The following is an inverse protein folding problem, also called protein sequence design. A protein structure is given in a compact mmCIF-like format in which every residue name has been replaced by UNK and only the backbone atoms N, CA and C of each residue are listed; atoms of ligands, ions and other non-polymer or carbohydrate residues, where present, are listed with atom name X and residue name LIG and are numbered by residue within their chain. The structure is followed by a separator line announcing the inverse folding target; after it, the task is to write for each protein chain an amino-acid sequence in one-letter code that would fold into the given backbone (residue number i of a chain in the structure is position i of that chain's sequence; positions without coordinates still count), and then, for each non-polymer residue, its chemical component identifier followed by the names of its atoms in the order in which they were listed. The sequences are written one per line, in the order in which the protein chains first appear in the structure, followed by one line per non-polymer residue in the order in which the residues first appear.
data_IF_814163530558
#
_entry.id   IF_814163530558
#
_cell.length_a   1.000
_cell.length_b   1.000
_cell.length_c   1.000
_cell.angle_alpha   90.00
_cell.angle_beta   90.00
_cell.angle_gamma   90.00
#
_symmetry.space_group_name_H-M   'P 1'
#
loop_
_entity.id
_entity.type
_entity.pdbx_description
1 polymer ?
#
# COMPACT_ATOMS: atom_id res chain seq x y z
N UNK A 1 2.02 105.42 -58.02
CA UNK A 1 1.46 103.63 -58.13
C UNK A 1 2.53 103.01 -58.47
N UNK A 2 3.26 102.78 -59.09
CA UNK A 2 4.41 101.31 -59.47
C UNK A 2 4.69 101.36 -58.13
N UNK A 3 5.04 102.05 -57.19
CA UNK A 3 5.75 101.24 -56.20
C UNK A 3 5.17 100.47 -55.23
N UNK A 4 3.63 100.69 -55.34
CA UNK A 4 2.48 100.03 -54.63
C UNK A 4 2.16 98.96 -55.06
N UNK A 5 2.19 98.89 -56.57
CA UNK A 5 2.08 97.44 -57.38
C UNK A 5 3.10 97.05 -57.41
N UNK A 6 4.20 97.15 -57.64
CA UNK A 6 5.32 95.89 -56.82
C UNK A 6 5.43 95.58 -55.67
N UNK A 7 5.07 96.21 -54.46
CA UNK A 7 5.12 95.43 -53.23
C UNK A 7 3.86 94.20 -53.45
N UNK A 8 2.47 94.80 -53.65
CA UNK A 8 1.09 93.65 -53.75
C UNK A 8 2.16 92.29 -54.75
N UNK A 9 2.76 92.70 -56.07
CA UNK A 9 3.00 91.69 -56.62
C UNK A 9 4.41 90.71 -55.80
N UNK A 10 4.88 91.70 -55.11
CA UNK A 10 6.32 90.99 -54.17
C UNK A 10 5.41 90.21 -52.74
N UNK A 11 4.30 90.63 -52.42
CA UNK A 11 3.82 89.84 -51.35
C UNK A 11 2.61 88.88 -52.18
N UNK A 12 2.33 88.98 -53.14
CA UNK A 12 1.44 88.18 -53.85
C UNK A 12 2.47 86.91 -54.01
N UNK A 13 3.55 87.19 -54.83
CA UNK A 13 4.91 86.07 -54.67
C UNK A 13 5.14 85.08 -53.46
N UNK A 14 5.34 86.36 -52.26
CA UNK A 14 5.86 85.90 -51.46
C UNK A 14 4.34 84.34 -50.30
N UNK A 15 3.19 84.71 -50.51
CA UNK A 15 1.78 84.24 -50.50
C UNK A 15 1.59 82.60 -51.14
N UNK A 16 2.07 83.24 -52.17
CA UNK A 16 2.23 81.74 -53.07
C UNK A 16 2.92 80.88 -52.61
N UNK A 17 4.47 81.64 -52.43
CA UNK A 17 5.47 80.32 -51.71
C UNK A 17 4.92 80.10 -50.75
N UNK A 18 4.94 80.48 -49.70
CA UNK A 18 3.91 79.87 -48.36
C UNK A 18 3.04 78.93 -48.50
N UNK A 19 1.93 79.36 -49.45
CA UNK A 19 0.70 78.36 -49.78
C UNK A 19 1.34 77.00 -50.30
N UNK A 20 2.45 76.87 -51.48
CA UNK A 20 3.25 75.76 -52.13
C UNK A 20 4.18 75.15 -50.82
N UNK A 21 4.49 75.65 -49.83
CA UNK A 21 5.20 75.27 -48.47
C UNK A 21 4.20 74.42 -47.68
N UNK A 22 3.10 75.09 -47.32
CA UNK A 22 1.91 74.67 -46.43
C UNK A 22 1.75 73.53 -47.24
N UNK A 23 0.81 73.28 -48.67
CA UNK A 23 0.81 72.40 -49.19
C UNK A 23 1.63 70.76 -49.19
N UNK A 24 2.91 71.29 -49.47
CA UNK A 24 3.70 70.29 -49.50
C UNK A 24 4.07 69.75 -47.76
N UNK A 25 4.23 70.74 -46.98
CA UNK A 25 3.66 69.89 -45.52
C UNK A 25 2.80 69.30 -45.00
N UNK A 26 1.05 69.77 -45.95
CA UNK A 26 -0.19 68.80 -46.06
C UNK A 26 0.33 67.28 -46.22
N UNK A 27 0.73 67.14 -47.22
CA UNK A 27 1.11 66.36 -48.06
C UNK A 27 1.60 65.16 -47.01
N UNK A 28 3.23 65.92 -46.72
CA UNK A 28 4.08 65.18 -46.02
C UNK A 28 3.02 64.60 -44.71
N UNK A 29 2.67 65.24 -44.32
CA UNK A 29 2.00 65.15 -42.79
C UNK A 29 0.36 63.63 -42.95
N UNK A 30 -0.16 63.59 -44.17
CA UNK A 30 -0.58 62.83 -44.46
C UNK A 30 -0.28 61.67 -44.74
N UNK A 31 0.66 61.80 -45.28
CA UNK A 31 1.50 60.36 -45.77
C UNK A 31 1.98 59.92 -44.51
N UNK A 32 2.59 60.73 -43.22
CA UNK A 32 2.87 60.37 -42.10
C UNK A 32 1.62 59.66 -41.72
N UNK A 33 0.86 60.43 -41.78
CA UNK A 33 -0.74 60.37 -40.74
C UNK A 33 -0.71 58.62 -41.26
N UNK A 34 -1.42 58.36 -42.68
CA UNK A 34 -1.58 57.11 -43.21
C UNK A 34 -0.29 56.05 -42.47
N UNK A 35 0.80 56.42 -42.83
CA UNK A 35 1.89 55.11 -42.29
C UNK A 35 1.67 54.78 -41.16
N UNK A 36 1.42 56.07 -39.65
CA UNK A 36 0.87 55.92 -38.71
C UNK A 36 -0.15 54.85 -38.51
N UNK A 37 -1.17 54.96 -39.34
CA UNK A 37 -2.54 54.39 -39.24
C UNK A 37 -2.79 52.90 -39.78
N UNK A 38 -1.18 52.61 -40.82
CA UNK A 38 -1.27 51.28 -41.23
C UNK A 38 -0.50 50.27 -40.50
N UNK A 39 0.13 51.21 -39.51
CA UNK A 39 0.88 50.53 -38.67
C UNK A 39 0.32 49.94 -37.03
N UNK A 40 -0.91 50.91 -36.72
CA UNK A 40 -1.35 50.34 -36.24
C UNK A 40 -2.57 49.75 -36.15
N UNK A 41 -3.40 49.46 -37.44
CA UNK A 41 -4.13 48.15 -37.97
C UNK A 41 -3.42 46.81 -37.77
N UNK A 42 -1.89 46.89 -37.90
CA UNK A 42 -0.84 45.93 -38.18
C UNK A 42 -1.07 45.30 -36.66
N UNK A 43 -0.67 46.43 -35.96
CA UNK A 43 -0.42 46.00 -34.28
C UNK A 43 -2.05 46.09 -33.75
N UNK A 44 -2.95 46.30 -34.00
CA UNK A 44 -4.15 45.78 -33.43
C UNK A 44 -4.31 44.25 -33.82
N UNK A 45 -3.93 44.46 -35.42
CA UNK A 45 -4.23 42.52 -35.85
C UNK A 45 -3.26 41.34 -35.14
N UNK A 46 -1.86 42.10 -34.44
CA UNK A 46 -1.01 40.96 -34.01
C UNK A 46 -1.70 40.69 -32.64
N UNK A 47 -2.24 41.86 -31.56
CA UNK A 47 -2.96 41.85 -30.66
C UNK A 47 -4.06 40.91 -30.46
N UNK A 48 -4.71 41.26 -31.58
CA UNK A 48 -5.99 40.14 -31.41
C UNK A 48 -5.74 38.93 -31.40
N UNK A 49 -4.30 38.14 -32.83
CA UNK A 49 -3.72 37.00 -32.54
C UNK A 49 -3.42 36.40 -31.46
N UNK A 50 -2.35 37.24 -30.73
CA UNK A 50 -1.81 37.15 -29.10
C UNK A 50 -2.82 36.62 -28.52
N UNK A 51 -3.79 37.86 -28.01
CA UNK A 51 -5.29 37.20 -27.31
C UNK A 51 -5.81 36.00 -27.80
N UNK A 52 -6.11 35.71 -28.90
CA UNK A 52 -6.53 34.67 -29.38
C UNK A 52 -5.43 32.93 -29.07
N UNK A 53 -4.77 33.64 -29.09
CA UNK A 53 -3.31 32.40 -28.71
C UNK A 53 -3.17 31.85 -27.35
N UNK A 54 -3.43 33.30 -26.36
CA UNK A 54 -3.36 33.39 -24.62
C UNK A 54 -4.88 32.54 -24.55
N UNK A 55 -5.37 32.52 -24.76
CA UNK A 55 -7.29 32.09 -24.74
C UNK A 55 -7.21 30.42 -24.70
N UNK A 56 -6.58 30.46 -26.29
CA UNK A 56 -6.53 28.93 -26.21
C UNK A 56 -5.57 28.00 -25.35
N UNK A 57 -4.08 28.84 -25.30
CA UNK A 57 -3.45 27.72 -24.27
C UNK A 57 -3.51 28.11 -22.59
N UNK A 58 -4.91 29.00 -22.50
CA UNK A 58 -5.43 29.15 -21.02
C UNK A 58 -6.37 27.61 -21.02
N UNK A 59 -6.83 27.64 -22.23
CA UNK A 59 -8.29 26.26 -22.09
C UNK A 59 -7.40 25.05 -21.96
N UNK A 60 -6.27 25.04 -22.61
CA UNK A 60 -5.32 23.93 -22.39
C UNK A 60 -4.91 23.87 -20.75
N UNK A 61 -4.19 24.92 -20.58
CA UNK A 61 -4.19 24.67 -19.24
C UNK A 61 -4.76 23.63 -18.53
N UNK A 62 -5.93 24.53 -18.41
CA UNK A 62 -7.49 24.22 -17.05
C UNK A 62 -7.56 22.39 -17.49
N UNK A 63 -8.05 22.08 -18.77
CA UNK A 63 -7.52 20.92 -19.27
C UNK A 63 -6.92 20.07 -18.93
N UNK A 64 -5.58 20.65 -18.81
CA UNK A 64 -4.27 19.76 -18.52
C UNK A 64 -4.38 19.55 -16.87
N UNK A 65 -4.66 20.89 -16.39
CA UNK A 65 -4.94 20.76 -14.37
C UNK A 65 -6.13 20.13 -14.37
N UNK A 66 -7.22 19.43 -14.99
CA UNK A 66 -8.27 18.37 -14.82
C UNK A 66 -7.77 17.45 -14.97
N UNK A 67 -7.05 16.41 -15.78
CA UNK A 67 -6.55 15.66 -16.05
C UNK A 67 -5.65 15.03 -15.17
N UNK A 68 -4.93 16.09 -14.86
CA UNK A 68 -3.61 16.31 -13.52
C UNK A 68 -4.23 15.96 -11.85
N UNK A 69 -5.40 16.44 -12.04
CA UNK A 69 -6.22 16.24 -10.38
C UNK A 69 -6.84 14.66 -10.91
N UNK A 70 -7.53 14.67 -11.87
CA UNK A 70 -8.07 12.81 -11.84
C UNK A 70 -7.02 12.17 -11.66
N UNK A 71 -6.07 12.11 -12.41
CA UNK A 71 -5.04 10.98 -12.13
C UNK A 71 -4.27 10.96 -11.05
N UNK A 72 -3.92 12.06 -10.39
CA UNK A 72 -3.82 12.25 -8.64
C UNK A 72 -5.03 11.25 -7.61
N UNK A 73 -6.01 11.82 -7.93
CA UNK A 73 -7.14 10.80 -7.24
C UNK A 73 -7.13 9.23 -7.42
N UNK A 74 -6.88 8.97 -9.01
CA UNK A 74 -6.82 7.55 -9.33
C UNK A 74 -5.54 7.17 -8.82
N UNK A 75 -4.41 7.51 -8.92
CA UNK A 75 -3.16 7.28 -8.00
C UNK A 75 -3.24 6.85 -6.71
N UNK A 76 -3.97 7.80 -6.09
CA UNK A 76 -4.55 7.60 -4.20
C UNK A 76 -5.16 6.60 -4.26
N UNK A 77 -6.15 5.90 -5.27
CA UNK A 77 -7.32 4.74 -4.81
C UNK A 77 -6.16 3.17 -5.32
N UNK A 78 -5.10 3.52 -6.30
CA UNK A 78 -4.53 2.22 -6.73
C UNK A 78 -3.03 2.36 -5.07
N UNK A 79 -2.83 3.23 -4.87
CA UNK A 79 -2.05 3.09 -3.80
C UNK A 79 -2.57 2.29 -2.47
N UNK A 80 -3.67 3.19 -2.39
CA UNK A 80 -4.90 1.91 -1.06
C UNK A 80 -4.79 0.71 -1.22
N UNK A 81 -5.13 0.27 -2.58
CA UNK A 81 -5.33 -1.16 -3.06
C UNK A 81 -3.67 -2.08 -3.10
N UNK A 82 -2.91 -1.37 -3.55
CA UNK A 82 -1.39 -1.87 -3.20
C UNK A 82 -1.45 -1.62 -1.78
N UNK A 83 -1.34 -1.12 -1.00
CA UNK A 83 -0.97 -1.19 0.67
C UNK A 83 -1.55 -2.51 1.08
N UNK A 84 -3.07 -2.50 0.40
CA UNK A 84 -3.87 -3.51 1.14
C UNK A 84 -3.64 -5.48 0.80
N UNK A 85 -3.19 -5.08 -0.54
CA UNK A 85 -2.67 -6.23 -0.81
C UNK A 85 -1.28 -6.19 -0.06
N UNK A 86 -0.52 -5.77 -0.67
CA UNK A 86 0.72 -5.88 0.24
C UNK A 86 0.80 -6.40 2.17
N UNK A 87 -0.34 -5.68 2.74
CA UNK A 87 -0.60 -6.03 4.37
C UNK A 87 -0.95 -7.58 3.76
N UNK A 88 -2.30 -7.85 2.97
CA UNK A 88 -2.96 -9.36 3.26
C UNK A 88 -1.52 -10.60 2.26
N UNK A 89 -0.90 -10.01 1.87
CA UNK A 89 0.76 -11.17 1.50
C UNK A 89 1.43 -11.21 2.53
N UNK A 90 1.65 -10.11 3.53
CA UNK A 90 2.21 -10.35 4.90
C UNK A 90 1.59 -11.13 5.94
N UNK A 91 0.47 -11.13 5.71
CA UNK A 91 -0.72 -11.64 6.75
C UNK A 91 -0.50 -13.11 6.77
N UNK A 92 -0.63 -13.96 4.75
CA UNK A 92 -0.73 -14.98 4.43
C UNK A 92 0.73 -15.34 4.45
N UNK A 93 1.65 -14.56 4.36
CA UNK A 93 2.88 -15.12 4.57
C UNK A 93 3.33 -15.54 6.29
N UNK A 94 3.24 -14.65 6.77
CA UNK A 94 3.38 -14.93 8.33
C UNK A 94 2.38 -16.38 8.72
N UNK A 95 1.13 -16.52 8.55
CA UNK A 95 0.02 -18.13 8.47
C UNK A 95 0.91 -18.77 7.75
N UNK A 96 1.45 -18.95 6.67
CA UNK A 96 1.92 -20.17 6.03
C UNK A 96 3.57 -20.31 6.73
N UNK A 97 4.26 -19.43 7.10
CA UNK A 97 5.35 -19.59 8.40
C UNK A 97 4.41 -20.57 10.13
N UNK A 98 3.51 -19.79 10.90
CA UNK A 98 3.08 -20.46 11.44
C UNK A 98 2.38 -21.73 11.01
N UNK A 99 1.85 -22.33 10.46
CA UNK A 99 1.60 -23.57 9.69
C UNK A 99 2.41 -24.63 9.96
N UNK A 100 4.18 -24.06 8.97
CA UNK A 100 5.02 -24.78 9.32
C UNK A 100 5.76 -24.99 10.28
N UNK A 101 5.82 -24.28 11.32
CA UNK A 101 6.38 -24.30 12.54
C UNK A 101 5.73 -25.25 13.60
N UNK A 102 4.04 -25.03 13.12
CA UNK A 102 3.04 -26.34 13.35
C UNK A 102 4.04 -27.40 13.27
N UNK A 103 3.82 -27.73 12.13
CA UNK A 103 3.79 -28.96 11.12
C UNK A 103 5.77 -29.35 11.86
N UNK A 104 6.85 -28.66 12.21
CA UNK A 104 7.93 -29.58 12.66
C UNK A 104 7.16 -29.72 14.40
N UNK A 105 6.72 -28.92 15.14
CA UNK A 105 6.06 -29.22 16.37
C UNK A 105 5.73 -30.78 16.25
N UNK A 106 5.01 -30.69 15.42
CA UNK A 106 4.28 -32.20 15.84
C UNK A 106 4.45 -33.35 14.66
N UNK A 107 6.12 -32.76 14.46
CA UNK A 107 6.72 -33.81 13.58
C UNK A 107 5.64 -34.42 12.59
N UNK A 108 5.10 -33.68 11.50
CA UNK A 108 4.70 -33.91 10.35
C UNK A 108 5.39 -33.49 9.06
N UNK A 109 6.27 -34.19 8.37
CA UNK A 109 7.08 -34.07 7.37
C UNK A 109 6.07 -33.64 5.72
N UNK A 110 6.19 -32.53 5.67
CA UNK A 110 5.94 -31.45 4.79
C UNK A 110 6.48 -32.05 3.44
N UNK A 111 6.05 -32.63 1.82
CA UNK A 111 6.56 -32.95 0.90
C UNK A 111 6.88 -31.31 0.50
N UNK A 112 8.57 -31.53 0.12
CA UNK A 112 9.53 -29.77 -0.44
C UNK A 112 9.78 -30.71 -1.50
N UNK A 113 10.05 -29.91 -2.57
CA UNK A 113 10.60 -30.08 -3.87
C UNK A 113 12.01 -29.68 -3.29
N UNK A 114 12.91 -30.78 -3.92
CA UNK A 114 14.15 -30.52 -3.51
C UNK A 114 15.66 -29.47 -4.61
N UNK A 115 14.61 -29.20 -5.62
CA UNK A 115 15.43 -27.93 -6.82
C UNK A 115 14.34 -27.07 -6.59
N UNK A 116 14.92 -25.42 -6.31
CA UNK A 116 14.47 -24.62 -6.36
C UNK A 116 14.20 -24.31 -7.99
N UNK A 117 14.91 -24.44 -8.36
CA UNK A 117 14.95 -24.03 -9.99
C UNK A 117 13.93 -24.28 -10.85
N UNK A 118 13.10 -25.15 -10.67
CA UNK A 118 11.79 -25.44 -11.17
C UNK A 118 10.67 -24.89 -11.27
N UNK A 119 10.47 -24.17 -10.13
CA UNK A 119 9.42 -23.42 -9.73
C UNK A 119 9.79 -21.67 -10.10
N UNK A 120 9.16 -21.21 -11.00
CA UNK A 120 9.07 -19.82 -11.23
C UNK A 120 8.84 -18.86 -10.27
N UNK A 121 8.40 -19.50 -9.05
CA UNK A 121 8.10 -18.67 -7.77
C UNK A 121 9.66 -18.42 -7.02
N UNK A 122 9.67 -16.56 -7.08
CA UNK A 122 10.65 -15.96 -6.53
C UNK A 122 10.29 -15.70 -4.87
N UNK A 123 9.53 -16.74 -4.25
CA UNK A 123 9.59 -16.59 -2.99
C UNK A 123 10.31 -16.97 -1.91
N UNK A 124 10.92 -16.33 -1.04
CA UNK A 124 11.81 -16.60 -0.11
C UNK A 124 11.33 -18.02 0.88
N UNK A 125 11.43 -19.14 0.41
CA UNK A 125 10.90 -20.46 1.58
C UNK A 125 11.24 -21.36 0.50
N UNK A 126 10.88 -22.41 1.52
CA UNK A 126 10.49 -23.43 0.68
C UNK A 126 9.40 -24.05 -0.20
N UNK A 127 9.77 -24.70 -1.10
CA UNK A 127 8.71 -24.75 -2.15
C UNK A 127 7.92 -25.91 -1.92
N UNK A 128 7.10 -26.18 -1.59
CA UNK A 128 6.02 -27.15 -1.54
C UNK A 128 5.34 -28.34 -2.68
N UNK A 129 5.64 -29.34 -2.27
CA UNK A 129 4.89 -30.47 -3.56
C UNK A 129 3.43 -31.12 -3.33
N UNK A 130 2.81 -30.14 -4.25
CA UNK A 130 1.08 -29.87 -4.22
C UNK A 130 0.52 -31.18 -5.01
N UNK A 131 1.48 -32.02 -6.18
CA UNK A 131 1.13 -32.63 -7.14
C UNK A 131 0.63 -34.11 -6.72
N UNK A 132 0.07 -34.30 -5.79
CA UNK A 132 -0.62 -35.25 -4.70
C UNK A 132 -1.91 -35.09 -4.57
N UNK A 133 -2.15 -32.99 -4.17
CA UNK A 133 -3.35 -32.96 -4.27
C UNK A 133 -4.47 -33.12 -5.38
N UNK A 134 -5.44 -33.45 -4.85
CA UNK A 134 -6.86 -33.16 -6.18
C UNK A 134 -6.67 -32.30 -6.62
N UNK A 135 -7.41 -32.02 -7.82
CA UNK A 135 -7.25 -30.52 -8.13
C UNK A 135 -9.05 -29.78 -8.19
N UNK A 136 -9.61 -30.42 -7.05
CA UNK A 136 -9.97 -29.66 -6.44
C UNK A 136 -9.26 -29.16 -5.26
N UNK A 137 -8.80 -28.93 -4.64
CA UNK A 137 -7.43 -28.50 -3.50
C UNK A 137 -6.62 -27.48 -4.24
N UNK A 138 -6.16 -27.36 -5.56
CA UNK A 138 -5.16 -26.86 -5.93
C UNK A 138 -5.89 -25.34 -6.61
N UNK A 139 -7.41 -25.25 -7.01
CA UNK A 139 -7.85 -24.20 -7.40
C UNK A 139 -8.04 -23.11 -6.74
N UNK A 140 -7.78 -21.75 -7.11
CA UNK A 140 -8.19 -21.01 -6.44
C UNK A 140 -9.54 -20.40 -5.89
N UNK A 141 -10.20 -21.23 -4.66
CA UNK A 141 -11.37 -21.20 -4.48
C UNK A 141 -11.57 -19.75 -3.74
N UNK A 142 -12.76 -19.47 -3.68
CA UNK A 142 -13.43 -18.46 -3.28
C UNK A 142 -13.33 -18.76 -1.78
N UNK A 143 -13.28 -17.04 -0.37
CA UNK A 143 -12.94 -17.42 0.23
C UNK A 143 -14.15 -18.42 1.59
N UNK A 144 -15.41 -18.05 1.18
CA UNK A 144 -16.78 -19.22 1.68
C UNK A 144 -16.37 -20.77 0.81
N UNK A 145 -15.85 -20.99 0.22
CA UNK A 145 -15.48 -21.87 -0.09
C UNK A 145 -14.24 -22.79 0.42
N UNK A 146 -13.58 -22.06 0.39
CA UNK A 146 -12.36 -22.53 1.38
C UNK A 146 -12.59 -22.22 3.31
N UNK A 147 -13.63 -21.93 3.57
CA UNK A 147 -14.21 -21.60 5.30
C UNK A 147 -15.04 -22.94 4.90
N UNK A 148 -15.59 -23.79 4.36
CA UNK A 148 -16.19 -24.44 4.26
C UNK A 148 -15.36 -25.98 4.48
N UNK A 149 -14.24 -25.91 3.26
CA UNK A 149 -13.21 -26.83 3.50
C UNK A 149 -13.03 -26.65 5.14
N UNK A 150 -12.48 -25.69 5.35
CA UNK A 150 -11.77 -25.70 6.58
C UNK A 150 -12.64 -26.17 7.83
N UNK A 151 -13.60 -26.25 7.77
CA UNK A 151 -14.68 -26.99 8.99
C UNK A 151 -14.80 -28.07 8.71
N UNK A 152 -15.07 -28.98 7.31
CA UNK A 152 -14.86 -30.27 6.63
C UNK A 152 -13.83 -30.90 7.55
N UNK A 153 -12.62 -30.52 7.36
CA UNK A 153 -11.14 -31.03 7.60
C UNK A 153 -11.25 -31.03 9.09
N UNK A 154 -11.63 -29.85 10.31
CA UNK A 154 -12.08 -29.87 11.25
C UNK A 154 -12.34 -30.76 11.80
N UNK A 155 -13.71 -31.29 11.55
CA UNK A 155 -14.43 -32.17 12.16
C UNK A 155 -14.30 -33.72 11.56
N UNK A 156 -13.25 -33.86 10.19
CA UNK A 156 -12.76 -35.21 10.29
C UNK A 156 -11.63 -35.31 11.37
N UNK A 157 -11.15 -34.40 11.53
CA UNK A 157 -9.76 -34.49 12.42
C UNK A 157 -10.22 -34.75 14.23
N UNK A 158 -11.26 -33.86 14.34
CA UNK A 158 -12.11 -34.53 15.47
C UNK A 158 -12.74 -35.74 15.92
N UNK A 159 -13.11 -36.38 14.81
CA UNK A 159 -14.17 -37.21 14.65
C UNK A 159 -13.09 -38.58 14.27
N UNK A 160 -11.38 -38.37 13.96
CA UNK A 160 -10.52 -39.06 14.19
C UNK A 160 -9.65 -39.62 15.38
N UNK A 161 -9.67 -37.96 16.09
CA UNK A 161 -9.40 -37.93 17.84
C UNK A 161 -10.44 -38.58 18.50
N UNK A 162 -11.55 -38.58 18.17
CA UNK A 162 -12.61 -39.22 18.90
C UNK A 162 -12.73 -40.56 18.89
N UNK A 163 -12.21 -41.03 18.21
CA UNK A 163 -11.97 -42.65 17.31
C UNK A 163 -10.52 -43.26 18.36
N UNK A 164 -9.85 -42.51 18.33
CA UNK A 164 -8.33 -42.56 19.05
C UNK A 164 -8.80 -42.64 20.23
N UNK A 165 -9.33 -41.99 20.65
CA UNK A 165 -9.71 -42.15 22.25
C UNK A 165 -10.69 -43.39 23.04
N UNK A 166 -11.73 -43.38 21.82
CA UNK A 166 -12.30 -44.91 22.07
C UNK A 166 -11.24 -46.55 22.11
N UNK A 167 -10.65 -45.89 21.06
CA UNK A 167 -10.08 -47.12 20.68
C UNK A 167 -8.94 -47.18 21.61
N UNK A 168 -8.31 -46.64 22.20
CA UNK A 168 -6.89 -46.20 23.46
C UNK A 168 -7.61 -46.14 24.82
N UNK A 169 -8.57 -46.97 25.45
CA UNK A 169 -8.84 -46.69 26.68
C UNK A 169 -7.92 -46.87 27.77
N UNK A 170 -6.86 -47.79 27.02
CA UNK A 170 -5.59 -48.11 27.67
C UNK A 170 -4.20 -47.27 28.19
N UNK A 171 -4.75 -45.80 27.26
CA UNK A 171 -4.00 -44.57 27.75
C UNK A 171 -4.57 -43.77 28.65
N UNK A 172 -5.56 -43.61 28.99
CA UNK A 172 -6.25 -42.95 29.86
C UNK A 172 -6.44 -43.77 31.18
N UNK A 173 -6.49 -45.07 31.50
CA UNK A 173 -5.67 -45.67 32.37
C UNK A 173 -4.15 -45.58 32.80
N UNK A 174 -3.40 -45.93 31.58
CA UNK A 174 -1.92 -45.56 32.15
C UNK A 174 -2.15 -43.90 33.11
N UNK A 175 -2.76 -43.20 32.39
CA UNK A 175 -2.33 -41.36 33.08
C UNK A 175 -2.78 -41.52 34.09
N UNK A 176 -4.06 -42.34 34.61
CA UNK A 176 -5.13 -42.58 35.73
C UNK A 176 -4.04 -43.38 36.85
N UNK A 177 -3.45 -44.34 36.20
CA UNK A 177 -2.28 -45.19 36.76
C UNK A 177 -1.22 -44.49 37.16
N UNK A 178 -0.45 -43.41 36.33
CA UNK A 178 0.44 -42.92 36.65
C UNK A 178 0.46 -41.23 37.73
N UNK A 179 -0.76 -40.56 37.53
CA UNK A 179 -1.64 -40.06 38.78
C UNK A 179 -1.70 -40.48 39.59
N UNK A 180 -1.86 -41.72 39.77
CA UNK A 180 -1.98 -42.54 41.12
C UNK A 180 -0.76 -42.98 41.33
N UNK A 181 0.35 -43.55 41.08
CA UNK A 181 1.39 -43.59 41.65
C UNK A 181 2.00 -42.60 42.38
N UNK A 182 2.04 -41.09 41.81
CA UNK A 182 2.99 -40.12 42.28
C UNK A 182 2.35 -39.56 43.25
N UNK A 183 0.77 -39.44 43.57
CA UNK A 183 -0.28 -39.36 45.01
C UNK A 183 0.24 -40.42 45.66
N UNK A 184 0.68 -42.14 45.81
CA UNK A 184 1.38 -43.03 46.50
C UNK A 184 2.56 -42.72 47.16
N UNK A 185 3.58 -42.30 46.04
CA UNK A 185 4.59 -41.98 46.35
C UNK A 185 4.71 -40.50 47.37
N UNK A 186 4.08 -39.55 46.89
CA UNK A 186 3.84 -38.25 47.61
C UNK A 186 3.70 -39.40 49.16
N UNK A 187 2.34 -39.14 49.01
CA UNK A 187 2.12 -39.82 50.35
C UNK A 187 2.99 -41.19 51.13
N UNK A 188 3.60 -41.99 50.63
CA UNK A 188 4.54 -42.65 51.23
C UNK A 188 6.09 -41.63 51.62
N UNK A 189 6.21 -40.54 51.09
CA UNK A 189 7.27 -39.56 51.80
C UNK A 189 6.45 -38.87 52.97
N UNK A 190 5.47 -38.52 52.57
CA UNK A 190 4.73 -37.96 54.06
C UNK A 190 4.75 -38.89 55.26
N UNK A 191 4.81 -40.23 55.37
CA UNK A 191 4.53 -41.36 56.10
C UNK A 191 5.95 -41.53 56.68
N UNK A 192 6.39 -41.68 55.98
CA UNK A 192 8.41 -41.73 56.35
C UNK A 192 8.59 -40.50 57.29
N UNK A 193 8.32 -39.61 56.59
CA UNK A 193 8.84 -38.29 57.65
C UNK A 193 8.29 -38.19 58.53
N UNK A 194 6.35 -38.30 58.93
CA UNK A 194 6.10 -38.73 59.97
C UNK A 194 6.54 -39.76 61.13
N UNK A 195 7.00 -40.86 60.53
CA UNK A 195 7.57 -42.01 61.39
C UNK A 195 8.89 -41.72 61.85
N UNK A 196 9.62 -41.11 60.75
CA UNK A 196 11.24 -40.72 61.45
C UNK A 196 10.97 -39.46 62.83
N UNK A 197 9.58 -38.15 62.65
CA UNK A 197 9.61 -37.91 63.69
C UNK A 197 9.02 -38.27 64.43
N UNK A 198 8.28 -39.43 65.02
CA UNK A 198 7.70 -39.71 65.49
C UNK A 198 8.75 -41.21 66.46
N UNK A 199 9.43 -41.52 65.95
CA UNK A 199 10.65 -41.95 66.31
C UNK A 199 11.74 -40.98 66.80
N UNK A 200 12.23 -40.09 66.31
CA UNK A 200 12.77 -38.90 66.72
C UNK A 200 12.32 -38.43 68.21
N UNK A 201 10.89 -37.77 68.37
CA UNK A 201 10.06 -37.93 69.49
C UNK A 201 10.70 -38.57 70.88
N UNK A 202 10.30 -39.75 70.40
CA UNK A 202 10.22 -41.30 71.13
C UNK A 202 11.55 -41.03 71.59
N UNK A 203 12.79 -41.42 70.96
CA UNK A 203 13.83 -41.43 71.60
C UNK A 203 14.20 -40.45 72.50
N UNK A 204 13.89 -39.12 72.04
CA UNK A 204 14.13 -38.05 72.60
C UNK A 204 13.19 -37.92 74.32
N UNK A 205 11.99 -38.50 74.24
CA UNK A 205 11.07 -38.69 75.60
C UNK A 205 11.55 -39.74 76.02
N UNK A 206 12.42 -41.14 75.68
CA UNK A 206 12.75 -42.27 76.25
C UNK A 206 14.26 -41.52 76.90
N UNK A 207 14.66 -40.44 76.21
CA UNK A 207 16.61 -39.96 76.88
C UNK A 207 15.90 -39.23 78.08
N UNK A 208 15.24 -38.50 77.99
CA UNK A 208 14.50 -37.31 78.99
C UNK A 208 13.86 -38.45 80.37
N UNK A 209 13.36 -39.25 80.30
CA UNK A 209 12.85 -40.28 80.89
C UNK A 209 13.82 -41.22 82.05
N UNK A 210 14.93 -41.68 81.07
CA UNK A 210 16.40 -42.45 81.96
C UNK A 210 17.08 -41.58 82.64
N UNK A 211 16.61 -40.06 82.70
CA UNK A 211 17.57 -38.84 83.24
C UNK A 211 17.20 -38.77 84.32
N UNK A 212 15.38 -38.99 84.28
CA UNK A 212 14.71 -39.04 85.98
C UNK A 212 14.97 -40.17 87.33
#
# INVERSE_FOLDING_TARGET
MESRIRELESSLGALENDLDHVQRRESEAKLSAEKAISEIKRWNEEVEEWKSKSEECEKDMQEWKKRASTATTSISKLNRQINSKETQIEQLITRKQEIVEKCELDQISLPIISDPMETETSTPGPVFDFTQLSRAYVQDKRPSEREKLEIEFKQKIDSLISEIEKTAPNLKALDQYEALKVKERAVTEEFEAARKEEKEKADLFNSVKQRR
#
